data_IF_215564318210
#
_entry.id   IF_215564318210
#
_cell.length_a   1.000
_cell.length_b   1.000
_cell.length_c   1.000
_cell.angle_alpha   90.00
_cell.angle_beta   90.00
_cell.angle_gamma   90.00
#
_symmetry.space_group_name_H-M   'P 1'
#
loop_
_entity.id
_entity.type
_entity.pdbx_description
1 polymer ?
#
# COMPACT_ATOMS: atom_id res chain seq x y z
N UNK A 1 3.36 10.15 -25.91
CA UNK A 1 2.40 9.87 -24.85
C UNK A 1 3.18 8.55 -24.42
N UNK A 2 4.21 7.85 -23.84
CA UNK A 2 4.38 6.93 -24.30
C UNK A 2 5.82 6.23 -23.39
N UNK A 3 6.12 6.93 -22.29
CA UNK A 3 7.17 6.94 -21.31
C UNK A 3 6.48 6.59 -20.07
N UNK A 4 5.39 6.47 -19.81
CA UNK A 4 4.22 6.75 -18.82
C UNK A 4 5.08 5.15 -17.55
N UNK A 5 5.32 3.92 -18.51
CA UNK A 5 5.30 2.51 -17.45
C UNK A 5 7.25 2.01 -17.78
N UNK A 6 7.38 2.56 -18.46
CA UNK A 6 8.71 2.20 -18.31
C UNK A 6 10.27 2.97 -18.66
N UNK A 7 10.48 3.97 -17.48
CA UNK A 7 10.81 4.84 -17.03
C UNK A 7 12.30 3.92 -17.06
N UNK A 8 13.77 4.76 -18.42
CA UNK A 8 14.91 4.47 -18.27
C UNK A 8 15.24 3.79 -17.07
N UNK A 9 16.06 2.37 -17.32
CA UNK A 9 16.62 1.62 -16.27
C UNK A 9 16.97 2.73 -14.91
N UNK A 10 16.43 2.66 -13.98
CA UNK A 10 16.59 2.68 -12.77
C UNK A 10 17.43 1.83 -12.29
N UNK A 11 18.47 2.55 -11.72
CA UNK A 11 19.39 1.52 -11.09
C UNK A 11 19.07 0.76 -9.98
N UNK A 12 17.67 0.20 -9.77
CA UNK A 12 17.00 0.03 -8.62
C UNK A 12 16.84 -1.52 -8.03
N UNK A 13 17.70 -1.77 -6.94
CA UNK A 13 17.92 -2.98 -6.40
C UNK A 13 16.43 -3.79 -5.55
N UNK A 14 16.18 -4.91 -6.13
CA UNK A 14 14.80 -5.80 -5.51
C UNK A 14 15.51 -6.09 -4.38
N UNK A 15 14.93 -5.81 -3.40
CA UNK A 15 15.10 -6.44 -1.73
C UNK A 15 13.97 -7.14 -1.44
N UNK A 16 13.99 -8.25 -0.57
CA UNK A 16 12.58 -9.22 -0.04
C UNK A 16 12.90 -8.48 1.68
N UNK A 17 11.83 -8.06 2.37
CA UNK A 17 11.56 -7.98 3.64
C UNK A 17 10.72 -8.95 4.17
N UNK A 18 10.87 -9.86 5.00
CA UNK A 18 9.86 -10.63 5.55
C UNK A 18 9.43 -9.87 6.85
N UNK A 19 7.79 -10.06 7.32
CA UNK A 19 7.29 -9.86 8.38
C UNK A 19 6.90 -11.07 9.01
N UNK A 20 6.73 -11.41 10.02
CA UNK A 20 6.49 -12.70 10.94
C UNK A 20 5.02 -12.48 11.55
N UNK A 21 4.76 -13.57 12.46
CA UNK A 21 3.48 -13.22 12.57
C UNK A 21 3.55 -12.44 13.79
N UNK A 22 4.77 -12.02 14.44
CA UNK A 22 4.99 -11.49 15.85
C UNK A 22 5.31 -9.76 15.23
N UNK A 23 5.97 -9.68 14.27
CA UNK A 23 6.14 -8.33 14.21
C UNK A 23 4.99 -7.47 13.39
N UNK A 24 3.85 -8.76 12.77
CA UNK A 24 3.32 -7.84 11.89
C UNK A 24 1.46 -7.37 13.47
N UNK A 25 1.52 -8.74 14.31
CA UNK A 25 1.24 -8.02 15.14
C UNK A 25 1.21 -6.76 15.98
N UNK A 26 2.48 -6.19 16.27
CA UNK A 26 3.32 -4.95 17.12
C UNK A 26 3.01 -4.10 15.51
N UNK A 27 3.00 -4.22 14.59
CA UNK A 27 2.52 -3.48 13.52
C UNK A 27 0.98 -2.96 13.74
N UNK A 28 -0.04 -4.40 13.97
CA UNK A 28 -1.53 -3.84 14.26
C UNK A 28 -1.55 -3.06 15.42
N UNK A 29 -0.76 -3.32 16.56
CA UNK A 29 -1.22 -2.88 18.05
C UNK A 29 -0.82 -1.35 17.55
N UNK A 30 0.37 -0.66 16.68
CA UNK A 30 0.66 0.48 16.79
C UNK A 30 -0.30 1.04 15.86
N UNK A 31 -0.98 0.55 14.84
CA UNK A 31 -1.33 0.98 13.56
C UNK A 31 -3.40 1.60 14.26
N UNK A 32 -3.45 0.25 15.21
CA UNK A 32 -4.67 0.40 16.03
C UNK A 32 -4.92 2.12 16.21
N UNK A 33 -3.75 2.07 17.35
CA UNK A 33 -4.02 3.91 18.12
C UNK A 33 -5.53 3.90 18.88
N UNK A 34 -6.03 5.12 18.47
CA UNK A 34 -7.44 4.96 18.69
C UNK A 34 -8.48 5.14 17.91
N UNK A 35 -8.36 4.08 16.62
CA UNK A 35 -9.00 3.59 16.16
C UNK A 35 -9.54 2.32 16.24
N UNK A 36 -11.51 3.09 16.28
CA UNK A 36 -12.59 2.47 16.49
C UNK A 36 -12.10 0.59 16.25
N UNK A 37 -11.77 0.02 15.02
CA UNK A 37 -11.23 -1.11 14.47
C UNK A 37 -9.56 -1.26 14.42
N UNK A 38 -9.71 -2.80 14.76
CA UNK A 38 -8.36 -3.07 14.51
C UNK A 38 -7.97 -3.12 13.19
N UNK A 39 -6.59 -2.81 12.95
CA UNK A 39 -6.84 -2.11 11.15
C UNK A 39 -6.46 -4.21 10.69
N UNK A 40 -6.46 -4.32 9.45
CA UNK A 40 -6.24 -5.74 8.61
C UNK A 40 -4.60 -5.69 8.88
N UNK A 41 -3.80 -7.13 8.81
CA UNK A 41 -2.63 -7.19 8.49
C UNK A 41 -2.33 -6.58 7.33
N UNK A 42 -2.80 -6.34 6.27
CA UNK A 42 -2.39 -5.32 4.82
C UNK A 42 -2.36 -4.07 5.40
N UNK A 43 -3.56 -3.73 5.54
CA UNK A 43 -3.29 -2.40 5.82
C UNK A 43 -1.77 -1.51 7.22
N UNK A 44 -1.81 -2.79 8.01
CA UNK A 44 -0.76 -2.47 9.26
C UNK A 44 0.51 -2.04 8.00
N UNK A 45 0.86 -3.18 7.34
CA UNK A 45 1.87 -3.76 6.55
C UNK A 45 2.29 -2.55 5.44
N UNK A 46 1.20 -2.41 4.89
CA UNK A 46 1.52 -1.15 3.73
C UNK A 46 1.62 0.33 4.22
N UNK A 47 0.86 0.44 5.14
CA UNK A 47 1.03 1.42 6.48
C UNK A 47 2.09 1.98 6.52
N UNK A 48 3.16 0.65 7.10
CA UNK A 48 4.29 0.70 7.39
C UNK A 48 4.72 1.09 6.67
N UNK A 49 4.83 -0.02 5.25
CA UNK A 49 5.57 0.40 4.39
C UNK A 49 5.91 1.60 3.63
N UNK A 50 4.92 2.61 3.56
CA UNK A 50 4.66 3.78 2.82
C UNK A 50 4.89 4.75 3.71
N UNK A 51 4.78 4.69 5.06
CA UNK A 51 5.68 6.02 6.25
C UNK A 51 6.77 5.81 5.80
N UNK A 52 7.62 4.59 5.70
CA UNK A 52 9.03 4.52 5.84
C UNK A 52 9.51 5.04 3.78
N UNK A 53 8.73 4.91 3.42
CA UNK A 53 9.26 5.26 2.14
C UNK A 53 8.77 6.64 1.61
N UNK A 54 8.28 7.49 2.20
CA UNK A 54 7.75 8.36 2.68
C UNK A 54 9.37 9.48 3.33
N UNK A 55 9.51 8.70 4.49
CA UNK A 55 10.50 9.10 5.06
C UNK A 55 11.79 9.04 4.21
N UNK A 56 12.07 8.14 3.38
CA UNK A 56 13.30 7.64 3.00
C UNK A 56 13.65 8.88 1.54
N UNK A 57 12.50 8.38 0.83
CA UNK A 57 12.17 9.54 0.09
C UNK A 57 12.53 11.84 0.34
N UNK A 58 11.50 11.68 1.78
CA UNK A 58 12.17 13.35 2.09
C UNK A 58 13.60 13.69 2.36
N UNK A 59 14.13 11.96 3.14
CA UNK A 59 16.04 12.31 3.20
C UNK A 59 16.42 12.73 1.73
N UNK A 60 16.13 11.50 1.19
CA UNK A 60 16.67 12.12 -0.44
C UNK A 60 16.77 13.15 -1.21
N UNK A 61 15.32 13.92 -1.30
CA UNK A 61 14.70 14.98 -1.75
C UNK A 61 15.13 16.15 -1.32
N UNK A 62 15.53 16.40 0.57
CA UNK A 62 15.50 17.63 1.21
C UNK A 62 14.08 17.98 1.49
N UNK A 63 13.12 17.50 1.14
CA UNK A 63 11.78 17.87 0.99
C UNK A 63 10.49 17.14 1.48
N UNK A 64 9.48 17.12 1.87
CA UNK A 64 8.12 16.19 1.86
C UNK A 64 7.63 16.77 0.61
N UNK A 65 7.06 15.64 -0.25
CA UNK A 65 6.08 15.89 -1.23
C UNK A 65 4.80 14.93 -0.94
N UNK A 66 3.51 15.30 -1.83
CA UNK A 66 2.51 14.50 -1.69
C UNK A 66 2.56 13.02 -2.25
N UNK A 67 2.69 12.37 -1.52
CA UNK A 67 2.46 10.30 -1.69
C UNK A 67 1.07 10.31 -1.93
N UNK A 68 1.18 9.21 -2.60
CA UNK A 68 -0.13 8.30 -2.71
C UNK A 68 0.22 7.15 -2.77
N UNK A 69 -0.60 6.21 -1.97
CA UNK A 69 -0.72 5.06 -2.01
C UNK A 69 -1.46 4.17 -2.60
N UNK A 70 -1.26 3.35 -3.81
CA UNK A 70 -2.24 2.73 -4.65
C UNK A 70 -2.10 1.14 -3.91
N UNK A 71 -3.74 1.19 -3.88
CA UNK A 71 -3.90 -0.54 -3.73
C UNK A 71 -4.92 -1.19 -4.90
N UNK A 72 -4.45 -2.01 -4.98
CA UNK A 72 -5.25 -2.99 -5.55
C UNK A 72 -6.38 -4.07 -4.32
N UNK A 73 -7.59 -3.99 -5.06
CA UNK A 73 -8.69 -4.70 -3.92
C UNK A 73 -9.63 -5.48 -4.46
N UNK A 74 -9.37 -6.97 -4.60
CA UNK A 74 -10.51 -7.79 -5.08
C UNK A 74 -11.55 -7.36 -4.97
N UNK A 75 -12.69 -6.98 -5.96
CA UNK A 75 -13.96 -6.97 -6.16
C UNK A 75 -15.02 -8.12 -6.00
N UNK A 76 -14.22 -9.56 -5.99
CA UNK A 76 -15.17 -10.51 -6.29
C UNK A 76 -16.02 -10.67 -4.87
N UNK A 77 -15.44 -10.57 -3.65
CA UNK A 77 -16.15 -10.90 -2.50
C UNK A 77 -16.82 -9.66 -2.17
N UNK A 78 -17.04 -8.70 -3.04
CA UNK A 78 -18.13 -7.53 -2.91
C UNK A 78 -18.95 -7.44 -3.79
N UNK A 79 -19.38 -8.21 -5.23
CA UNK A 79 -19.85 -8.58 -5.85
C UNK A 79 -21.37 -9.54 -5.85
N UNK A 80 -22.36 -9.00 -5.64
CA UNK A 80 -23.47 -9.83 -5.30
C UNK A 80 -24.16 -11.44 -6.20
N UNK A 81 -22.98 -11.69 -6.68
CA UNK A 81 -23.11 -12.79 -7.93
C UNK A 81 -22.14 -14.33 -7.30
N UNK A 82 -22.48 -15.08 -7.19
CA UNK A 82 -21.41 -16.54 -6.68
C UNK A 82 -20.27 -16.96 -8.07
N UNK A 83 -21.28 -16.46 -9.45
CA UNK A 83 -20.39 -16.79 -10.87
C UNK A 83 -19.42 -15.96 -10.63
N UNK A 84 -18.68 -14.68 -10.18
CA UNK A 84 -17.81 -13.73 -10.07
C UNK A 84 -16.65 -14.36 -9.39
N UNK A 85 -16.72 -15.33 -8.53
CA UNK A 85 -15.47 -15.88 -7.42
C UNK A 85 -14.91 -16.58 -8.43
N UNK A 86 -15.37 -17.45 -9.26
CA UNK A 86 -14.56 -18.28 -10.03
C UNK A 86 -14.11 -17.49 -11.64
N UNK A 87 -14.64 -16.04 -11.65
CA UNK A 87 -14.34 -15.36 -13.38
C UNK A 87 -13.07 -15.46 -13.33
N UNK A 88 -12.41 -15.66 -14.93
CA UNK A 88 -10.61 -16.03 -14.98
C UNK A 88 -10.60 -14.30 -15.50
N UNK A 89 -11.53 -13.52 -15.65
CA UNK A 89 -11.00 -11.74 -16.16
C UNK A 89 -10.65 -11.23 -14.52
N UNK A 90 -10.32 -10.13 -14.67
CA UNK A 90 -9.84 -9.27 -13.94
C UNK A 90 -10.86 -8.58 -13.37
N UNK A 91 -10.84 -8.74 -12.11
CA UNK A 91 -11.99 -8.31 -11.31
C UNK A 91 -11.52 -7.55 -10.00
N UNK A 92 -10.87 -6.69 -10.04
CA UNK A 92 -9.83 -5.68 -9.08
C UNK A 92 -10.80 -4.05 -9.18
N UNK A 93 -10.33 -3.40 -8.44
CA UNK A 93 -10.49 -1.91 -8.68
C UNK A 93 -9.17 -0.92 -7.47
N UNK A 94 -8.77 0.12 -8.40
CA UNK A 94 -7.96 0.90 -7.21
C UNK A 94 -8.27 1.44 -6.05
N UNK A 95 -7.77 1.30 -4.64
CA UNK A 95 -7.93 2.09 -3.90
C UNK A 95 -6.80 2.64 -3.60
N UNK A 96 -7.02 4.59 -3.53
CA UNK A 96 -5.82 5.35 -3.17
C UNK A 96 -5.89 5.66 -1.68
N UNK A 97 -4.89 5.94 -0.75
CA UNK A 97 -4.78 7.83 -0.09
C UNK A 97 -3.76 8.03 -0.26
N UNK A 98 -3.48 9.62 -0.14
CA UNK A 98 -3.20 10.57 -0.25
C UNK A 98 -3.12 11.18 1.44
N UNK A 99 -1.35 11.99 0.93
CA UNK A 99 -1.16 11.97 2.06
C UNK A 99 -0.17 13.60 1.94
N UNK A 100 -0.80 14.52 2.35
CA UNK A 100 -0.05 15.94 2.49
C UNK A 100 0.76 15.98 3.81
N UNK A 101 1.70 15.62 3.37
CA UNK A 101 2.73 16.79 4.95
C UNK A 101 2.68 17.66 5.81
N UNK A 102 1.74 19.14 5.07
CA UNK A 102 1.92 20.11 5.30
C UNK A 102 0.29 20.33 6.33
N UNK A 103 -0.13 19.07 6.80
CA UNK A 103 -1.34 19.25 7.59
C UNK A 103 -0.63 18.63 9.17
#
# INVERSE_FOLDING_TARGET
MENLWFMEPYNSITMRFTFDAKSIAELRAIAKGELEAMPSRIQAVLGFIWKRSMAASGMISGSFKPSVLAQDVSLRPRMNSNLMQNSIGNLFCWTHCVTNLTD
#
